data_IF_356884315698
#
_entry.id   IF_356884315698
#
_cell.length_a   1.000
_cell.length_b   1.000
_cell.length_c   1.000
_cell.angle_alpha   90.00
_cell.angle_beta   90.00
_cell.angle_gamma   90.00
#
_symmetry.space_group_name_H-M   'P 1'
#
loop_
_entity.id
_entity.type
_entity.pdbx_description
1 polymer ?
#
# COMPACT_ATOMS: atom_id res chain seq x y z
N UNK A 1 -40.61 42.22 -10.70
CA UNK A 1 -39.23 42.15 -11.53
C UNK A 1 -38.73 40.57 -11.20
N UNK A 2 -38.41 40.21 -11.92
CA UNK A 2 -36.63 39.85 -12.29
C UNK A 2 -36.12 40.34 -13.39
N UNK A 3 -34.83 40.48 -13.53
CA UNK A 3 -34.23 41.06 -14.82
C UNK A 3 -33.31 39.99 -15.25
N UNK A 4 -33.64 39.84 -16.77
CA UNK A 4 -32.80 39.39 -17.94
C UNK A 4 -31.51 39.34 -17.86
N UNK A 5 -30.88 38.21 -18.48
CA UNK A 5 -29.70 38.17 -18.93
C UNK A 5 -29.29 36.87 -19.70
N UNK A 6 -29.54 36.52 -20.65
CA UNK A 6 -29.24 35.76 -22.08
C UNK A 6 -27.80 35.73 -22.49
N UNK A 7 -27.81 33.75 -22.07
CA UNK A 7 -26.72 32.96 -23.28
C UNK A 7 -25.06 33.61 -23.64
N UNK A 8 -24.23 33.10 -23.90
CA UNK A 8 -24.38 31.46 -24.81
C UNK A 8 -23.43 30.16 -24.33
N UNK A 9 -24.62 29.44 -24.61
CA UNK A 9 -23.91 27.83 -24.51
C UNK A 9 -23.03 27.69 -25.80
N UNK A 10 -21.78 27.20 -25.27
CA UNK A 10 -21.10 26.44 -26.36
C UNK A 10 -21.00 25.02 -26.43
N UNK A 11 -21.94 24.49 -27.35
CA UNK A 11 -21.66 22.78 -27.48
C UNK A 11 -20.34 23.08 -28.31
N UNK A 12 -19.59 21.64 -28.44
CA UNK A 12 -18.66 21.34 -29.24
C UNK A 12 -18.59 19.54 -28.97
N UNK A 13 -19.42 18.76 -30.30
CA UNK A 13 -19.19 17.38 -30.58
C UNK A 13 -17.99 17.68 -30.63
N UNK A 14 -17.39 16.11 -31.14
CA UNK A 14 -17.68 14.85 -31.49
C UNK A 14 -16.83 14.13 -31.37
N UNK A 15 -17.08 12.81 -31.70
CA UNK A 15 -17.97 11.58 -32.60
C UNK A 15 -18.67 10.41 -31.32
N UNK A 16 -19.54 10.06 -31.39
CA UNK A 16 -19.51 8.48 -31.46
C UNK A 16 -19.31 7.92 -32.53
N UNK A 17 -18.41 6.32 -32.18
CA UNK A 17 -18.61 5.36 -32.94
C UNK A 17 -19.55 4.16 -31.93
N UNK A 18 -20.33 3.79 -32.61
CA UNK A 18 -20.68 2.22 -32.35
C UNK A 18 -19.92 1.65 -33.64
N UNK A 19 -19.94 0.61 -33.39
CA UNK A 19 -19.98 -0.92 -34.40
C UNK A 19 -19.49 -2.00 -33.60
N UNK A 20 -20.68 -2.91 -33.57
CA UNK A 20 -20.63 -4.63 -34.12
C UNK A 20 -19.67 -5.34 -33.44
N UNK A 21 -20.10 -6.60 -33.22
CA UNK A 21 -19.70 -7.80 -32.58
C UNK A 21 -18.56 -8.57 -33.95
N UNK A 22 -17.40 -8.77 -33.41
CA UNK A 22 -16.95 -10.18 -34.11
C UNK A 22 -16.55 -11.25 -32.92
N UNK A 23 -16.90 -12.23 -32.61
CA UNK A 23 -16.65 -13.70 -32.51
C UNK A 23 -15.38 -14.15 -33.48
N UNK A 24 -14.76 -14.60 -32.48
CA UNK A 24 -13.38 -15.62 -33.56
C UNK A 24 -12.18 -14.86 -33.35
N UNK A 25 -11.32 -15.62 -32.89
CA UNK A 25 -9.72 -15.82 -33.83
C UNK A 25 -8.17 -15.07 -33.00
N UNK A 26 -7.54 -15.86 -32.23
CA UNK A 26 -5.61 -15.85 -32.11
C UNK A 26 -5.87 -14.27 -31.55
N UNK A 27 -4.35 -14.84 -30.90
CA UNK A 27 -3.79 -14.24 -29.91
C UNK A 27 -2.74 -13.72 -30.55
N UNK A 28 -2.20 -12.47 -30.36
CA UNK A 28 -0.65 -12.86 -31.09
C UNK A 28 0.25 -12.54 -30.60
N UNK A 29 1.23 -13.49 -30.57
CA UNK A 29 2.72 -13.87 -30.05
C UNK A 29 3.61 -13.22 -29.67
N UNK A 30 4.19 -12.57 -28.47
CA UNK A 30 4.80 -11.68 -27.96
C UNK A 30 6.13 -12.45 -28.59
N UNK A 31 6.97 -12.08 -29.63
CA UNK A 31 7.96 -12.30 -29.58
C UNK A 31 8.85 -11.52 -31.28
N UNK A 32 8.92 -10.18 -31.20
CA UNK A 32 9.52 -9.10 -31.91
C UNK A 32 9.75 -7.92 -30.91
N UNK A 33 10.60 -7.65 -29.87
CA UNK A 33 11.50 -6.47 -29.53
C UNK A 33 12.25 -6.41 -28.93
N UNK A 34 13.48 -7.30 -29.57
CA UNK A 34 15.02 -7.19 -28.74
C UNK A 34 15.85 -6.71 -30.11
N UNK A 35 15.97 -5.28 -29.89
CA UNK A 35 17.75 -5.13 -30.49
C UNK A 35 17.72 -3.55 -30.35
N UNK A 36 18.64 -2.96 -28.65
CA UNK A 36 19.54 -1.92 -28.81
C UNK A 36 20.13 -2.17 -27.59
N UNK A 37 21.41 -2.04 -27.39
CA UNK A 37 21.99 -1.89 -26.11
C UNK A 37 21.84 -1.31 -24.91
N UNK A 38 21.04 -1.93 -24.22
CA UNK A 38 21.23 -0.63 -22.33
C UNK A 38 22.46 -0.72 -21.71
N UNK A 39 23.01 0.07 -20.89
CA UNK A 39 24.43 0.27 -20.40
C UNK A 39 24.68 -0.84 -19.53
N UNK A 40 25.86 -1.31 -19.06
CA UNK A 40 26.42 -2.17 -18.14
C UNK A 40 26.11 -1.27 -16.86
N UNK A 41 25.01 -1.90 -16.04
CA UNK A 41 24.68 -1.61 -14.38
C UNK A 41 24.55 -2.96 -14.20
N UNK A 42 25.62 -3.39 -13.79
CA UNK A 42 25.72 -4.80 -12.36
C UNK A 42 25.04 -4.87 -11.20
N UNK A 43 23.67 -5.08 -11.73
CA UNK A 43 23.02 -5.69 -10.01
C UNK A 43 22.09 -6.76 -10.91
N UNK A 44 22.58 -7.97 -10.73
CA UNK A 44 22.02 -9.61 -10.98
C UNK A 44 21.13 -9.79 -10.09
N UNK A 45 19.79 -9.61 -10.05
CA UNK A 45 18.93 -10.25 -9.45
C UNK A 45 18.35 -11.34 -9.93
N UNK A 46 19.32 -13.07 -9.80
CA UNK A 46 19.11 -14.07 -10.98
C UNK A 46 17.66 -14.80 -10.12
N UNK A 47 16.33 -14.61 -10.68
CA UNK A 47 15.52 -15.64 -10.20
C UNK A 47 15.97 -16.98 -10.79
N UNK A 48 16.43 -18.14 -9.78
CA UNK A 48 16.44 -19.65 -10.62
C UNK A 48 15.67 -20.36 -9.46
N UNK A 49 14.32 -20.25 -10.50
CA UNK A 49 13.43 -21.81 -9.96
C UNK A 49 14.26 -23.07 -10.19
N UNK A 50 14.79 -23.89 -9.39
CA UNK A 50 14.78 -25.75 -9.12
C UNK A 50 14.72 -25.63 -7.84
N UNK A 51 14.15 -26.93 -7.39
CA UNK A 51 14.45 -27.44 -6.46
C UNK A 51 15.05 -27.67 -5.35
N UNK A 52 14.74 -28.23 -4.20
CA UNK A 52 15.84 -27.89 -3.25
C UNK A 52 15.85 -27.16 -1.91
N UNK A 53 14.95 -27.26 -1.13
CA UNK A 53 15.39 -26.35 0.34
C UNK A 53 16.14 -24.57 -0.33
N UNK A 54 15.12 -23.88 0.43
CA UNK A 54 15.35 -22.36 -0.05
C UNK A 54 16.37 -22.44 1.38
N UNK A 55 17.73 -21.67 0.92
CA UNK A 55 19.06 -21.13 1.63
C UNK A 55 17.57 -19.20 1.78
N UNK A 56 17.08 -18.78 3.22
CA UNK A 56 16.67 -17.91 3.20
C UNK A 56 17.33 -16.37 3.10
N UNK A 57 17.22 -15.71 1.79
CA UNK A 57 18.94 -14.95 1.42
C UNK A 57 18.55 -13.59 2.42
N UNK A 58 19.23 -13.26 2.73
CA UNK A 58 19.14 -12.06 4.01
C UNK A 58 19.30 -10.90 2.79
N UNK A 59 18.33 -10.19 2.36
CA UNK A 59 18.41 -9.07 1.46
C UNK A 59 19.07 -7.83 2.52
N UNK A 60 20.16 -7.48 2.08
CA UNK A 60 20.59 -6.06 2.19
C UNK A 60 20.40 -4.88 1.69
N UNK A 61 20.43 -4.18 2.33
CA UNK A 61 19.86 -2.78 1.87
C UNK A 61 20.78 -1.54 1.85
N UNK A 62 20.34 -0.91 0.94
CA UNK A 62 21.48 0.68 1.10
C UNK A 62 20.97 1.36 2.14
N UNK A 63 21.46 2.11 2.57
CA UNK A 63 21.01 3.34 3.52
C UNK A 63 19.54 4.02 2.89
N UNK A 64 18.76 4.13 3.62
CA UNK A 64 17.51 4.94 3.24
C UNK A 64 17.09 4.10 1.55
N UNK A 65 16.59 3.06 1.76
CA UNK A 65 15.58 2.55 1.12
C UNK A 65 14.18 1.84 1.45
N UNK A 66 13.38 1.53 0.27
CA UNK A 66 12.39 1.26 0.53
C UNK A 66 11.83 -0.24 0.05
N UNK A 67 10.81 -1.12 0.94
CA UNK A 67 10.23 -1.68 0.47
C UNK A 67 9.39 -1.98 0.36
N UNK A 68 8.34 -2.52 -0.38
CA UNK A 68 6.81 -2.46 -1.16
C UNK A 68 6.24 -3.45 -1.05
N UNK A 69 5.36 -3.94 -0.30
CA UNK A 69 4.83 -5.72 -0.81
C UNK A 69 3.14 -5.30 -1.56
N UNK A 70 2.82 -6.09 -2.99
CA UNK A 70 1.86 -5.48 -3.17
C UNK A 70 1.35 -7.02 -3.72
N UNK A 71 -0.25 -6.96 -3.24
CA UNK A 71 -0.41 -8.73 -3.79
C UNK A 71 -1.40 -8.26 -4.61
N UNK A 72 -1.92 -7.21 -5.61
CA UNK A 72 -2.81 -6.82 -6.91
C UNK A 72 -1.17 -6.56 -7.86
N UNK A 73 -2.15 -7.68 -8.94
CA UNK A 73 -1.00 -7.74 -10.05
C UNK A 73 -0.75 -6.37 -10.95
N UNK A 74 -2.55 -5.64 -11.05
CA UNK A 74 -2.13 -4.72 -11.96
C UNK A 74 -1.68 -3.39 -10.64
N UNK A 75 -1.64 -3.43 -10.06
CA UNK A 75 -0.93 -2.22 -9.24
C UNK A 75 0.51 -2.96 -9.03
N UNK A 76 0.83 -4.00 -8.69
CA UNK A 76 2.34 -4.46 -8.92
C UNK A 76 3.07 -3.77 -10.27
N UNK A 77 2.55 -4.33 -11.60
CA UNK A 77 3.02 -3.20 -12.75
C UNK A 77 3.50 -2.08 -12.06
N UNK A 78 2.69 -1.08 -12.33
CA UNK A 78 2.42 0.19 -11.38
C UNK A 78 3.43 0.84 -10.85
N UNK A 79 3.79 -0.28 -9.75
CA UNK A 79 4.98 -0.05 -8.61
C UNK A 79 5.94 -0.09 -9.16
N UNK A 80 6.05 -1.11 -9.84
CA UNK A 80 7.41 -1.46 -10.54
C UNK A 80 8.00 -0.53 -11.72
N UNK A 81 6.95 0.10 -11.79
CA UNK A 81 7.40 1.11 -12.74
C UNK A 81 7.82 2.85 -12.11
N UNK A 82 7.15 2.52 -11.49
CA UNK A 82 7.38 3.83 -10.12
C UNK A 82 8.95 3.36 -9.51
N UNK A 83 9.07 2.58 -9.12
CA UNK A 83 10.07 2.13 -8.61
C UNK A 83 11.44 2.90 -9.67
N UNK A 84 11.22 2.57 -10.67
CA UNK A 84 12.13 2.48 -11.54
C UNK A 84 12.97 4.27 -11.41
N UNK A 85 12.09 5.65 -11.41
CA UNK A 85 12.07 6.91 -11.20
C UNK A 85 11.73 6.79 -9.47
N UNK A 86 12.27 6.25 -8.63
CA UNK A 86 11.68 6.99 -7.14
C UNK A 86 13.97 6.66 -6.81
N UNK A 87 13.63 8.24 -5.87
CA UNK A 87 14.24 8.97 -5.63
C UNK A 87 15.46 7.77 -4.71
N UNK A 88 14.96 7.11 -3.82
CA UNK A 88 15.27 5.94 -3.13
C UNK A 88 15.36 4.85 -4.07
N UNK A 89 16.35 3.94 -3.57
CA UNK A 89 16.25 2.68 -4.27
C UNK A 89 15.39 1.99 -3.59
N UNK A 90 14.12 1.28 -4.59
CA UNK A 90 13.11 0.91 -3.84
C UNK A 90 12.79 -0.65 -4.63
N UNK A 91 12.55 -1.77 -4.14
CA UNK A 91 12.64 -2.93 -3.87
C UNK A 91 10.74 -3.27 -4.23
N UNK A 92 9.81 -3.44 -4.69
CA UNK A 92 8.80 -3.70 -4.88
C UNK A 92 8.81 -5.50 -5.09
N UNK A 93 7.79 -5.99 -4.58
CA UNK A 93 7.31 -7.51 -4.40
C UNK A 93 6.08 -7.55 -4.25
N UNK A 94 5.92 -8.76 -5.11
CA UNK A 94 4.39 -8.97 -5.85
C UNK A 94 4.11 -9.95 -4.80
N UNK A 95 3.02 -10.01 -3.97
CA UNK A 95 2.31 -11.22 -3.18
C UNK A 95 1.57 -10.58 -2.20
N UNK A 96 0.93 -11.27 -1.09
CA UNK A 96 -0.06 -11.38 0.60
C UNK A 96 1.74 -10.86 1.00
N UNK A 97 1.23 -9.71 1.98
CA UNK A 97 2.35 -9.66 2.90
C UNK A 97 2.69 -10.75 3.79
N UNK A 98 1.61 -11.75 4.10
CA UNK A 98 1.54 -12.45 5.00
C UNK A 98 2.72 -13.95 4.78
N UNK A 99 3.02 -13.98 3.18
CA UNK A 99 3.96 -14.98 2.67
C UNK A 99 5.43 -14.10 2.93
N UNK A 100 4.81 -12.71 2.46
CA UNK A 100 6.33 -12.17 1.86
C UNK A 100 7.13 -11.94 3.11
N UNK A 101 6.56 -11.42 4.18
CA UNK A 101 7.64 -10.87 5.71
C UNK A 101 8.06 -12.46 6.18
N UNK A 102 7.72 -13.68 5.81
CA UNK A 102 8.76 -14.73 6.36
C UNK A 102 9.88 -14.75 5.59
N UNK A 103 10.18 -13.73 4.80
CA UNK A 103 11.45 -14.00 4.31
C UNK A 103 12.44 -13.03 4.97
N UNK A 104 12.21 -12.00 5.55
CA UNK A 104 13.11 -10.77 5.95
C UNK A 104 13.54 -11.25 7.48
N UNK A 105 14.37 -11.27 7.50
CA UNK A 105 15.03 -11.19 9.29
C UNK A 105 14.56 -10.52 10.06
N UNK A 106 14.41 -10.35 11.29
CA UNK A 106 14.19 -9.29 12.52
C UNK A 106 14.99 -8.47 12.11
N UNK A 107 14.38 -7.31 12.51
CA UNK A 107 15.34 -5.84 13.15
C UNK A 107 15.94 -5.44 11.78
N UNK A 108 15.06 -5.73 10.52
CA UNK A 108 15.67 -5.35 9.40
C UNK A 108 15.09 -3.91 8.79
N UNK A 109 14.08 -3.50 9.08
CA UNK A 109 13.43 -2.03 9.30
C UNK A 109 13.59 -1.24 10.07
N UNK A 110 13.72 0.02 9.73
CA UNK A 110 14.06 1.34 10.70
C UNK A 110 12.30 2.21 10.79
N UNK A 111 11.78 1.65 9.87
CA UNK A 111 10.71 2.48 9.97
C UNK A 111 8.99 1.17 8.92
N UNK A 112 8.41 1.25 8.98
CA UNK A 112 7.04 0.28 8.38
C UNK A 112 5.90 1.00 8.61
N UNK A 113 5.02 1.18 7.45
CA UNK A 113 3.65 2.05 7.19
C UNK A 113 2.99 0.77 6.75
N UNK A 114 1.70 0.46 7.34
CA UNK A 114 0.60 -0.46 6.82
C UNK A 114 -0.41 0.13 6.12
N UNK A 115 -0.85 -0.04 4.80
CA UNK A 115 -2.07 0.49 4.22
C UNK A 115 -2.44 -0.51 3.19
N UNK A 116 -3.26 -1.82 4.04
CA UNK A 116 -3.68 -2.48 3.40
C UNK A 116 -4.87 -2.22 3.03
N UNK A 117 -5.85 -2.78 2.36
CA UNK A 117 -7.63 -2.90 1.84
C UNK A 117 -8.07 -4.53 2.75
N UNK A 118 -9.24 -4.17 3.42
CA UNK A 118 -8.86 -5.78 4.16
C UNK A 118 -9.96 -6.26 2.83
N UNK A 119 -10.01 -8.10 2.73
CA UNK A 119 -10.53 -8.47 2.04
C UNK A 119 -11.95 -9.24 2.26
N UNK A 120 -11.97 -9.24 4.03
CA UNK A 120 -13.30 -9.64 4.55
C UNK A 120 -13.91 -8.13 5.67
N UNK A 121 -15.60 -8.76 5.59
CA UNK A 121 -15.71 -7.55 6.20
C UNK A 121 -15.00 -7.52 7.78
N UNK A 122 -14.73 -8.54 8.46
CA UNK A 122 -14.14 -8.63 10.06
C UNK A 122 -12.59 -8.37 9.38
N UNK A 123 -11.89 -7.95 8.57
CA UNK A 123 -10.64 -7.24 8.37
C UNK A 123 -10.58 -5.86 8.00
N UNK A 124 -12.00 -5.18 8.20
CA UNK A 124 -12.59 -3.97 7.79
C UNK A 124 -12.67 -3.46 9.24
N UNK A 125 -12.95 -4.53 10.31
CA UNK A 125 -13.37 -3.65 11.59
C UNK A 125 -12.65 -3.15 12.59
N UNK A 126 -12.58 -2.62 13.69
CA UNK A 126 -11.57 -1.91 14.20
C UNK A 126 -10.19 -2.17 13.66
N UNK A 127 -9.15 -3.04 14.57
CA UNK A 127 -7.58 -3.02 14.55
C UNK A 127 -7.57 -4.43 13.07
N UNK A 128 -8.41 -4.66 12.66
CA UNK A 128 -8.80 -5.91 11.01
C UNK A 128 -7.61 -6.18 10.99
N UNK A 129 -7.39 -6.49 9.61
CA UNK A 129 -6.74 -6.92 8.99
C UNK A 129 -4.73 -6.28 9.44
N UNK A 130 -5.03 -5.23 9.94
CA UNK A 130 -3.24 -4.36 10.54
C UNK A 130 -3.45 -5.10 12.16
N UNK A 131 -4.16 -5.49 12.87
CA UNK A 131 -3.93 -5.80 14.15
C UNK A 131 -3.37 -7.40 13.64
N UNK A 132 -3.41 -8.08 12.56
CA UNK A 132 -2.95 -9.24 12.20
C UNK A 132 -1.53 -8.97 12.27
N UNK A 133 -0.79 -8.20 11.45
CA UNK A 133 0.27 -7.76 11.21
C UNK A 133 1.09 -7.08 12.24
N UNK A 134 0.69 -6.85 13.64
CA UNK A 134 1.27 -6.23 14.84
C UNK A 134 2.15 -6.84 15.61
N UNK A 135 2.69 -8.05 15.32
CA UNK A 135 3.84 -9.00 15.40
C UNK A 135 4.70 -9.11 14.94
N UNK A 136 4.12 -8.94 13.56
CA UNK A 136 5.00 -8.87 12.21
C UNK A 136 6.40 -7.65 12.50
N UNK A 137 5.41 -6.17 12.16
CA UNK A 137 5.92 -5.29 12.37
C UNK A 137 6.88 -5.29 13.75
N UNK A 138 6.33 -5.39 14.86
CA UNK A 138 7.49 -5.48 16.00
C UNK A 138 8.55 -6.04 15.89
N UNK A 139 8.64 -7.79 14.91
CA UNK A 139 9.59 -8.70 14.99
C UNK A 139 10.44 -8.02 13.61
N UNK A 140 9.62 -7.42 12.38
CA UNK A 140 10.80 -6.68 11.49
C UNK A 140 11.21 -4.81 11.57
N UNK A 141 10.94 -4.42 12.76
CA UNK A 141 11.48 -3.01 13.28
C UNK A 141 12.92 -3.07 14.05
N UNK A 142 13.80 -2.36 13.83
CA UNK A 142 15.05 -2.50 14.73
C UNK A 142 14.11 -1.90 15.67
N UNK A 143 15.44 -1.81 17.28
CA UNK A 143 15.07 -1.23 18.34
C UNK A 143 14.98 0.03 18.00
N UNK A 144 13.99 1.05 18.54
CA UNK A 144 13.86 2.74 18.24
C UNK A 144 12.95 3.04 17.10
N UNK A 145 12.79 1.66 16.11
CA UNK A 145 11.83 1.99 14.81
C UNK A 145 10.51 2.03 15.20
N UNK A 146 9.92 2.38 14.04
CA UNK A 146 8.66 3.23 13.92
C UNK A 146 7.33 2.35 13.28
N UNK A 147 6.16 1.96 13.76
CA UNK A 147 5.35 1.47 13.12
C UNK A 147 4.42 2.41 12.91
N UNK A 148 3.75 2.73 11.80
CA UNK A 148 2.46 3.24 11.67
C UNK A 148 1.26 2.77 10.66
N UNK A 149 -0.15 3.57 10.90
CA UNK A 149 -0.92 2.98 10.09
C UNK A 149 -1.92 3.65 9.78
N UNK A 150 -2.87 3.68 9.39
CA UNK A 150 -4.82 4.22 9.38
C UNK A 150 -5.11 3.67 10.15
N UNK A 151 -5.86 4.59 11.28
CA UNK A 151 -6.68 3.73 12.27
C UNK A 151 -8.05 4.79 12.08
N UNK A 152 -9.69 4.08 11.98
CA UNK A 152 -10.70 4.88 12.24
C UNK A 152 -11.36 3.87 12.67
N UNK A 153 -11.74 4.23 14.06
CA UNK A 153 -13.05 3.25 14.32
C UNK A 153 -14.67 4.27 15.08
N UNK A 154 -15.26 3.75 15.20
CA UNK A 154 -16.51 4.40 15.87
C UNK A 154 -16.81 5.49 14.60
N UNK A 155 -17.79 6.07 15.90
CA UNK A 155 -18.94 7.14 14.92
C UNK A 155 -18.42 8.63 14.41
N UNK A 156 -17.62 8.85 15.96
CA UNK A 156 -16.57 10.19 15.76
C UNK A 156 -15.53 10.23 16.52
N UNK A 157 -14.78 11.14 16.55
CA UNK A 157 -13.32 11.24 16.54
C UNK A 157 -13.01 10.68 18.27
N UNK A 158 -14.22 11.15 19.01
CA UNK A 158 -13.90 11.50 20.12
C UNK A 158 -13.93 9.27 20.70
N UNK A 159 -14.68 8.98 20.12
CA UNK A 159 -15.27 7.19 19.90
C UNK A 159 -13.85 6.79 19.11
N UNK A 160 -13.72 7.31 18.35
CA UNK A 160 -12.48 6.81 17.80
C UNK A 160 -11.18 6.68 18.55
N UNK A 161 -10.95 7.32 19.11
CA UNK A 161 -9.80 7.56 20.10
C UNK A 161 -9.80 7.09 21.19
N UNK A 162 -10.69 6.64 21.96
CA UNK A 162 -11.68 6.03 23.26
C UNK A 162 -10.99 4.15 22.63
N UNK A 163 -11.31 4.24 21.48
CA UNK A 163 -11.23 3.09 20.93
C UNK A 163 -9.96 1.90 20.64
N UNK A 164 -9.36 2.88 19.70
CA UNK A 164 -7.64 3.05 19.88
C UNK A 164 -7.19 2.90 21.29
N UNK A 165 -7.54 3.96 22.12
CA UNK A 165 -6.86 3.85 23.58
C UNK A 165 -6.83 2.27 24.17
N UNK A 166 -8.50 1.96 24.12
CA UNK A 166 -9.00 0.79 24.87
C UNK A 166 -8.44 -0.87 24.10
N UNK A 167 -8.27 -0.61 23.11
CA UNK A 167 -8.36 -1.69 22.55
C UNK A 167 -7.24 -1.92 21.71
N UNK A 168 -6.51 -1.13 20.36
CA UNK A 168 -5.60 -1.33 20.28
C UNK A 168 -4.03 -0.93 20.54
N UNK A 169 -4.20 -0.06 21.86
CA UNK A 169 -2.97 0.21 22.69
C UNK A 169 -2.04 -0.93 23.40
N UNK A 170 -3.11 -1.40 23.82
CA UNK A 170 -2.87 -3.20 24.59
C UNK A 170 -2.23 -3.80 23.84
N UNK A 171 -2.93 -4.24 22.61
CA UNK A 171 -2.14 -4.81 21.37
C UNK A 171 -1.12 -4.70 20.71
N UNK A 172 -0.83 -3.23 20.47
CA UNK A 172 0.55 -2.99 20.30
C UNK A 172 1.38 -3.44 21.24
N UNK A 173 1.27 -2.66 22.36
CA UNK A 173 2.17 -2.84 23.76
C UNK A 173 2.47 -4.74 23.67
N UNK A 174 1.12 -5.45 23.53
CA UNK A 174 1.57 -6.86 23.52
C UNK A 174 2.12 -7.61 22.58
N UNK A 175 2.29 -6.77 21.57
CA UNK A 175 3.38 -7.15 20.10
C UNK A 175 4.79 -6.70 20.42
N UNK A 176 5.15 -5.94 21.17
CA UNK A 176 6.17 -5.65 21.60
C UNK A 176 6.54 -3.80 21.63
N UNK A 177 5.77 -3.52 20.92
CA UNK A 177 6.29 -1.68 21.15
C UNK A 177 6.13 -0.83 22.40
N UNK A 178 7.18 -0.19 22.87
CA UNK A 178 7.56 0.53 24.02
C UNK A 178 6.47 1.71 24.27
N UNK A 179 6.45 2.75 23.20
CA UNK A 179 5.92 3.81 23.02
C UNK A 179 4.74 3.64 22.38
N UNK A 180 3.87 4.33 22.59
CA UNK A 180 2.27 4.16 21.47
C UNK A 180 1.76 5.41 21.16
N UNK A 181 1.92 6.46 20.56
CA UNK A 181 1.47 7.81 20.49
C UNK A 181 0.06 7.90 19.60
N UNK A 182 -0.47 8.88 19.88
CA UNK A 182 -1.38 9.45 18.75
C UNK A 182 -1.11 10.69 17.84
N UNK A 183 -1.53 10.62 16.40
CA UNK A 183 -1.18 11.72 15.61
C UNK A 183 -2.32 11.80 15.09
N UNK A 184 -2.82 12.73 14.27
CA UNK A 184 -4.41 13.30 13.64
C UNK A 184 -3.83 14.13 12.30
N UNK A 185 -4.81 13.68 11.08
CA UNK A 185 -4.56 14.24 9.92
C UNK A 185 -5.73 14.59 9.60
N UNK A 186 -6.12 16.23 9.64
CA UNK A 186 -7.21 16.76 9.13
C UNK A 186 -7.40 16.23 8.18
N UNK A 187 -8.76 15.96 7.27
CA UNK A 187 -8.95 15.74 5.97
C UNK A 187 -10.83 16.55 5.77
N UNK A 188 -10.83 16.86 4.10
CA UNK A 188 -11.50 17.16 3.27
C UNK A 188 -12.57 16.01 2.75
N UNK A 189 -13.31 14.91 2.75
CA UNK A 189 -13.87 14.29 2.19
C UNK A 189 -14.17 14.64 0.86
N UNK A 190 -13.66 14.09 -0.61
CA UNK A 190 -14.54 14.70 -1.46
C UNK A 190 -16.14 14.23 -1.45
N UNK A 191 -17.10 15.55 -1.84
CA UNK A 191 -18.46 15.31 -1.69
C UNK A 191 -18.75 13.60 -2.74
N UNK A 192 -19.55 12.79 -1.96
CA UNK A 192 -19.77 11.92 -2.58
C UNK A 192 -19.06 10.82 -2.17
N UNK A 193 -18.13 11.21 -1.08
CA UNK A 193 -17.26 10.22 -0.99
C UNK A 193 -17.98 8.62 0.27
N UNK A 194 -18.02 7.16 -0.31
CA UNK A 194 -18.69 6.42 0.21
C UNK A 194 -18.14 5.58 1.78
N UNK A 195 -17.14 6.01 1.70
CA UNK A 195 -16.33 4.85 3.05
C UNK A 195 -16.07 5.67 3.68
N UNK A 196 -15.56 6.93 3.87
CA UNK A 196 -14.88 7.90 4.64
C UNK A 196 -15.82 9.27 4.89
N UNK A 197 -15.92 9.80 5.98
CA UNK A 197 -17.67 11.37 5.91
C UNK A 197 -16.66 11.90 7.21
N UNK A 198 -15.64 11.57 8.14
CA UNK A 198 -15.25 12.62 9.23
C UNK A 198 -13.94 13.42 8.88
N UNK A 199 -13.93 15.14 9.23
CA UNK A 199 -13.14 15.32 9.24
C UNK A 199 -11.22 15.79 9.59
N UNK A 200 -10.98 14.10 10.28
CA UNK A 200 -9.70 14.02 10.32
C UNK A 200 -9.92 12.62 10.34
N UNK A 201 -8.89 11.92 10.79
CA UNK A 201 -8.19 10.57 11.17
C UNK A 201 -7.51 10.49 12.05
N UNK A 202 -7.15 8.99 13.00
CA UNK A 202 -5.92 9.09 13.73
C UNK A 202 -4.62 8.08 12.97
N UNK A 203 -3.73 8.57 13.23
CA UNK A 203 -2.49 7.84 13.21
C UNK A 203 -1.77 7.28 14.00
N UNK A 204 -1.36 6.25 14.14
CA UNK A 204 -0.89 5.91 15.67
C UNK A 204 0.73 5.82 14.77
N UNK A 205 1.69 6.05 15.77
CA UNK A 205 3.02 6.10 16.02
C UNK A 205 3.64 5.24 17.07
N UNK A 206 3.97 4.16 16.52
CA UNK A 206 4.13 3.01 17.71
C UNK A 206 5.45 2.73 17.79
N UNK A 207 6.42 3.15 18.75
CA UNK A 207 7.90 2.66 18.85
C UNK A 207 8.37 1.43 19.03
N UNK A 208 9.51 0.98 18.69
CA UNK A 208 9.56 -0.50 19.22
C UNK A 208 11.09 -0.68 20.34
#
# INVERSE_FOLDING_TARGET
MPCSGCFPVVDKACPSWGMTSWRTGRLPTWRRWLKSPAPKAVASWRWVSASGSRPKPSIGFPSRSHVIFEANSSVLGRAGLWAEGAKNPTLVLGGFWQELVESFEPNSFSGVLFDAYPLSPGEASGDGEVGAFFREAARLLRPGGCFTFYYDAGSNWLECVRAFRAETTPKLRAAGFGEVQEDQVMCQPRPGCTYFWKDRFLVPKAIR
#
